data_IF_059740695397
#
_entry.id   IF_059740695397
#
_cell.length_a   1.000
_cell.length_b   1.000
_cell.length_c   1.000
_cell.angle_alpha   90.00
_cell.angle_beta   90.00
_cell.angle_gamma   90.00
#
_symmetry.space_group_name_H-M   'P 1'
#
loop_
_entity.id
_entity.type
_entity.pdbx_description
1 polymer ?
#
# COMPACT_ATOMS: atom_id res chain seq x y z
N UNK A 1 -0.66 -7.92 10.03
CA UNK A 1 0.10 -6.43 10.01
C UNK A 1 -0.69 -5.77 8.69
N UNK A 2 -0.72 -4.21 9.20
CA UNK A 2 -1.78 -3.26 8.75
C UNK A 2 -0.86 -2.06 8.16
N UNK A 3 -1.84 -1.22 6.99
CA UNK A 3 -1.05 -0.10 6.48
C UNK A 3 -2.12 0.69 7.08
N UNK A 4 -1.62 2.22 7.04
CA UNK A 4 -2.44 3.82 7.52
C UNK A 4 -3.10 4.23 5.81
N UNK A 5 -4.15 4.88 5.69
CA UNK A 5 -4.46 5.68 4.39
C UNK A 5 -3.59 6.98 4.01
N UNK A 6 -3.01 7.62 4.99
CA UNK A 6 -1.88 8.58 5.31
C UNK A 6 -0.45 8.14 5.02
N UNK A 7 0.17 7.20 5.09
CA UNK A 7 1.17 6.77 4.83
C UNK A 7 1.71 6.56 3.13
N UNK A 8 2.93 6.24 3.15
CA UNK A 8 3.65 6.61 1.64
C UNK A 8 3.53 4.61 1.01
N UNK A 9 2.94 5.02 0.23
CA UNK A 9 2.73 3.60 -0.50
C UNK A 9 4.01 2.41 -0.56
N UNK A 10 4.66 3.12 -1.03
CA UNK A 10 6.41 2.61 -0.96
C UNK A 10 6.18 1.81 0.56
N UNK A 11 6.37 2.28 1.93
CA UNK A 11 6.89 1.55 2.81
C UNK A 11 5.27 0.46 3.35
N UNK A 12 4.23 0.29 2.61
CA UNK A 12 3.11 -0.52 2.58
C UNK A 12 3.91 -1.66 1.35
N UNK A 13 4.10 -1.46 0.55
CA UNK A 13 4.92 -2.30 -0.31
C UNK A 13 6.15 -2.91 0.27
N UNK A 14 7.09 -2.42 0.81
CA UNK A 14 8.23 -2.57 1.36
C UNK A 14 8.02 -3.53 2.37
N UNK A 15 7.06 -3.50 3.42
CA UNK A 15 6.37 -4.39 5.03
C UNK A 15 5.71 -5.57 3.56
N UNK A 16 5.25 -5.16 2.73
CA UNK A 16 4.70 -6.85 1.97
C UNK A 16 5.71 -7.14 1.30
N UNK A 17 6.46 -6.75 0.84
CA UNK A 17 7.79 -7.63 0.30
C UNK A 17 8.77 -8.33 1.16
N UNK A 18 8.77 -7.63 2.47
CA UNK A 18 9.83 -8.28 3.42
C UNK A 18 8.96 -9.11 4.31
N UNK A 19 7.70 -9.18 4.39
CA UNK A 19 6.54 -10.35 4.92
C UNK A 19 6.17 -11.09 3.54
N UNK A 20 6.53 -11.42 2.24
CA UNK A 20 6.04 -12.08 1.49
C UNK A 20 4.56 -11.88 1.62
N UNK A 21 4.05 -10.64 1.68
CA UNK A 21 2.44 -10.58 2.30
C UNK A 21 2.00 -9.91 0.74
N UNK A 22 1.26 -10.36 -0.27
CA UNK A 22 0.62 -10.02 -0.92
C UNK A 22 -1.23 -9.12 -1.03
N UNK A 23 -1.76 -8.62 0.12
CA UNK A 23 -2.46 -7.69 0.58
C UNK A 23 -2.35 -7.19 1.90
N UNK A 24 -2.45 -5.94 2.49
CA UNK A 24 -2.66 -5.25 3.37
C UNK A 24 -3.96 -4.59 3.69
N UNK A 25 -4.22 -5.01 5.09
CA UNK A 25 -5.73 -4.01 5.33
C UNK A 25 -5.07 -2.54 5.78
N UNK A 26 -6.25 -1.68 5.40
CA UNK A 26 -5.88 0.06 6.25
C UNK A 26 -6.25 -0.35 6.77
N UNK A 27 -6.36 0.81 8.01
CA UNK A 27 -7.16 1.06 9.17
C UNK A 27 -7.11 2.71 9.28
N UNK A 28 -8.01 2.99 9.80
CA UNK A 28 -7.95 4.57 10.25
C UNK A 28 -7.26 4.42 11.53
N UNK A 29 -6.15 5.48 11.74
CA UNK A 29 -4.91 5.26 12.71
C UNK A 29 -5.52 5.27 14.20
N UNK A 30 -6.49 6.18 14.28
CA UNK A 30 -6.58 6.85 15.94
C UNK A 30 -7.90 5.25 16.27
N UNK A 31 -8.82 5.34 15.53
CA UNK A 31 -10.21 4.40 15.98
C UNK A 31 -9.64 2.92 15.00
N UNK A 32 -8.49 2.54 14.36
CA UNK A 32 -8.44 1.17 14.31
C UNK A 32 -9.13 0.93 12.99
N UNK A 33 -10.39 0.90 12.94
CA UNK A 33 -11.73 0.75 12.07
C UNK A 33 -10.74 0.69 10.71
N UNK A 34 -11.24 -0.17 9.91
CA UNK A 34 -10.88 -0.84 8.71
C UNK A 34 -11.46 -0.20 7.28
N UNK A 35 -11.03 0.35 6.84
CA UNK A 35 -11.38 1.87 5.81
C UNK A 35 -10.83 0.98 4.16
N UNK A 36 -10.30 -0.11 4.14
CA UNK A 36 -10.23 -0.97 3.20
C UNK A 36 -9.01 -1.76 3.04
N UNK A 37 -8.32 -2.09 2.00
CA UNK A 37 -6.92 -2.84 1.77
C UNK A 37 -6.60 -2.88 0.43
N UNK A 38 -5.26 -2.86 0.44
CA UNK A 38 -4.32 -2.90 -0.79
C UNK A 38 -3.69 -3.77 -0.99
N UNK A 39 -3.45 -4.03 -2.55
CA UNK A 39 -2.55 -5.26 -2.82
C UNK A 39 -1.16 -4.74 -3.25
N UNK A 40 -0.12 -5.72 -3.39
CA UNK A 40 1.05 -5.57 -3.79
C UNK A 40 0.89 -4.63 -5.30
N UNK A 41 0.21 -5.38 -6.21
CA UNK A 41 -0.10 -5.34 -7.61
C UNK A 41 -0.40 -3.96 -7.58
N UNK A 42 -1.45 -3.77 -7.41
CA UNK A 42 -1.76 -2.44 -7.40
C UNK A 42 -0.96 -1.23 -7.42
N UNK A 43 -0.13 -1.43 -5.90
CA UNK A 43 0.76 -0.41 -6.06
C UNK A 43 1.67 -0.27 -7.12
N UNK A 44 2.21 -1.65 -7.49
CA UNK A 44 2.88 -1.67 -8.56
C UNK A 44 2.73 -1.02 -9.69
N UNK A 45 1.32 -1.34 -10.12
CA UNK A 45 0.63 -0.48 -11.56
C UNK A 45 0.39 1.00 -10.83
N UNK A 46 0.42 1.60 -9.77
CA UNK A 46 0.23 2.50 -9.67
C UNK A 46 2.00 3.32 -10.23
N UNK A 47 3.02 2.96 -9.77
CA UNK A 47 4.32 3.26 -9.57
C UNK A 47 4.63 3.03 -11.05
N UNK A 48 4.01 2.42 -11.46
CA UNK A 48 4.61 1.93 -13.26
C UNK A 48 3.84 3.01 -13.95
N UNK A 49 2.80 3.44 -13.78
CA UNK A 49 1.76 4.30 -14.22
C UNK A 49 2.60 5.93 -14.25
N UNK A 50 3.05 6.13 -12.85
CA UNK A 50 4.27 7.15 -12.73
C UNK A 50 5.32 7.60 -13.41
N UNK A 51 5.83 6.42 -13.60
CA UNK A 51 7.04 6.68 -14.27
C UNK A 51 7.19 7.04 -15.60
N UNK A 52 6.01 6.34 -16.39
CA UNK A 52 5.33 6.40 -17.86
C UNK A 52 4.61 7.69 -18.35
N UNK A 53 4.45 8.83 -17.10
CA UNK A 53 3.76 9.99 -17.43
C UNK A 53 4.75 11.20 -17.21
N UNK A 54 5.68 10.49 -17.11
CA UNK A 54 6.94 12.22 -16.93
C UNK A 54 7.85 11.99 -18.57
N UNK A 55 7.24 11.25 -19.43
CA UNK A 55 7.79 12.12 -20.78
C UNK A 55 7.12 12.75 -21.74
#
# INVERSE_FOLDING_TARGET
MNTWPDEHVEDALQRMTENALTVMPALERESQEFVGAITSQEILELITVEARGGQ
#
